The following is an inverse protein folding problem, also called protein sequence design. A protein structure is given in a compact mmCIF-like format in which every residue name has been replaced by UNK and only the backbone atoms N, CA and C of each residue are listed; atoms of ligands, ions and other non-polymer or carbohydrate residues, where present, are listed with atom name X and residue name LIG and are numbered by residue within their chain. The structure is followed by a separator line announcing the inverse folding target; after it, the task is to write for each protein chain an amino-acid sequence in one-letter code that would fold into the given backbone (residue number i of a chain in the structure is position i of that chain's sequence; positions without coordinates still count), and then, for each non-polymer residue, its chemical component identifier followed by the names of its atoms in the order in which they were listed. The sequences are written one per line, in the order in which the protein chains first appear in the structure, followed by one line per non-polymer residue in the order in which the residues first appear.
data_IF_505711286446
#
_entry.id   IF_505711286446
#
_cell.length_a   1.000
_cell.length_b   1.000
_cell.length_c   1.000
_cell.angle_alpha   90.00
_cell.angle_beta   90.00
_cell.angle_gamma   90.00
#
_symmetry.space_group_name_H-M   'P 1'
#
loop_
_entity.id
_entity.type
_entity.pdbx_description
1 polymer ?
#
# COMPACT_ATOMS: atom_id res chain seq x y z
N UNK A 1 -3.62 12.29 9.34
CA UNK A 1 -3.97 11.23 8.87
C UNK A 1 -3.77 10.11 10.20
N UNK A 2 -5.00 9.65 10.12
CA UNK A 2 -5.27 8.23 10.88
C UNK A 2 -4.87 7.29 10.86
N UNK A 3 -4.08 6.57 12.05
CA UNK A 3 -3.79 4.93 11.87
C UNK A 3 -4.94 4.22 11.62
N UNK A 4 -4.97 3.20 10.90
CA UNK A 4 -5.60 1.66 10.85
C UNK A 4 -5.48 0.68 11.38
N UNK A 5 -6.46 -0.22 11.88
CA UNK A 5 -5.74 -1.46 12.12
C UNK A 5 -5.67 -2.14 11.03
N UNK A 6 -4.30 -2.71 11.06
CA UNK A 6 -4.83 -3.78 10.35
C UNK A 6 -5.43 -5.05 10.17
N UNK A 7 -5.23 -5.82 11.02
CA UNK A 7 -6.40 -6.60 11.60
C UNK A 7 -7.34 -6.82 10.71
N UNK A 8 -8.81 -5.56 10.55
CA UNK A 8 -9.90 -5.16 10.40
C UNK A 8 -9.85 -5.49 8.63
N UNK A 9 -8.49 -5.97 8.33
CA UNK A 9 -8.30 -6.16 6.93
C UNK A 9 -7.95 -7.66 6.45
N UNK A 10 -7.85 -8.13 7.93
CA UNK A 10 -7.24 -9.65 7.67
C UNK A 10 -5.70 -9.44 7.43
N UNK A 11 -4.84 -8.70 7.73
CA UNK A 11 -3.64 -8.33 7.89
C UNK A 11 -2.58 -8.31 8.53
N UNK A 12 -1.38 -8.66 8.66
CA UNK A 12 -0.45 -8.61 9.96
C UNK A 12 -0.32 -7.15 10.60
N UNK A 13 -0.81 -7.32 11.70
CA UNK A 13 -0.54 -6.13 12.84
C UNK A 13 1.03 -5.38 12.60
N UNK A 14 2.16 -6.11 11.65
CA UNK A 14 3.20 -5.63 11.41
C UNK A 14 2.48 -4.50 10.28
N UNK A 15 1.98 -4.27 9.24
CA UNK A 15 1.28 -3.58 8.56
C UNK A 15 1.05 -2.51 9.05
N UNK A 16 1.74 -1.03 8.52
CA UNK A 16 1.04 0.03 8.67
C UNK A 16 0.16 0.55 7.79
N UNK A 17 -1.38 0.90 8.12
CA UNK A 17 -2.00 1.20 7.61
C UNK A 17 -2.53 3.04 7.89
N UNK A 18 -2.95 3.50 7.07
CA UNK A 18 -2.98 4.92 7.25
C UNK A 18 -4.49 5.83 6.59
N UNK A 19 -5.82 6.31 6.95
CA UNK A 19 -6.44 6.78 6.46
C UNK A 19 -6.10 8.22 5.82
N UNK A 20 -6.08 8.25 4.54
CA UNK A 20 -6.37 9.61 4.01
C UNK A 20 -7.14 10.15 2.87
N UNK A 21 -7.61 11.24 3.83
CA UNK A 21 -9.27 11.84 3.56
C UNK A 21 -10.25 10.72 3.88
N UNK A 22 -11.63 10.91 2.86
CA UNK A 22 -12.50 9.78 3.23
C UNK A 22 -12.50 8.61 2.48
N UNK A 23 -11.55 8.36 1.66
CA UNK A 23 -11.70 7.41 0.56
C UNK A 23 -10.17 7.03 0.04
N UNK A 24 -9.44 7.34 0.60
CA UNK A 24 -7.82 6.70 0.56
C UNK A 24 -7.35 6.25 1.10
N UNK A 25 -6.64 4.73 1.82
CA UNK A 25 -5.99 4.69 2.62
C UNK A 25 -4.35 3.86 1.77
N UNK A 26 -3.58 4.52 2.90
CA UNK A 26 -2.17 4.27 2.45
C UNK A 26 -1.68 2.93 3.05
N UNK A 27 -0.96 2.40 2.51
CA UNK A 27 -0.08 1.43 2.89
C UNK A 27 1.38 2.30 3.34
N UNK A 28 2.04 1.86 4.64
CA UNK A 28 3.90 2.76 4.78
C UNK A 28 4.40 1.49 4.76
N UNK A 29 5.57 1.93 4.04
CA UNK A 29 6.54 1.10 3.88
C UNK A 29 7.58 1.83 4.43
N UNK A 30 8.41 2.16 5.32
CA UNK A 30 9.15 2.55 5.43
C UNK A 30 11.01 1.66 6.12
N UNK A 31 11.02 1.88 4.84
CA UNK A 31 12.45 1.23 4.94
C UNK A 31 13.48 1.89 4.13
N UNK A 32 14.95 1.57 4.18
CA UNK A 32 16.07 2.21 3.65
C UNK A 32 16.13 1.74 2.22
N UNK A 33 15.84 0.15 1.86
CA UNK A 33 16.77 0.01 0.96
C UNK A 33 14.35 -0.17 -0.23
N UNK A 34 15.40 -0.35 -1.68
CA UNK A 34 14.91 -0.15 -2.72
C UNK A 34 13.44 -1.02 -2.88
N UNK A 35 12.32 -0.56 -3.05
CA UNK A 35 11.06 -1.20 -3.59
C UNK A 35 11.59 -1.87 -4.44
N UNK A 36 11.15 -3.39 -4.11
CA UNK A 36 11.72 -4.56 -5.75
C UNK A 36 9.99 -5.08 -5.85
N UNK A 37 10.08 -5.73 -7.09
CA UNK A 37 8.81 -6.92 -7.22
C UNK A 37 8.03 -7.83 -6.53
N UNK A 38 9.21 -8.08 -5.47
CA UNK A 38 8.60 -9.36 -4.57
C UNK A 38 7.83 -8.15 -3.29
N UNK A 39 8.21 -7.17 -3.06
CA UNK A 39 6.92 -6.07 -2.57
C UNK A 39 6.47 -5.86 -3.09
N UNK A 40 6.37 -5.80 -3.93
CA UNK A 40 5.43 -4.95 -5.34
C UNK A 40 3.79 -5.91 -4.97
N UNK A 41 4.01 -7.47 -5.31
CA UNK A 41 3.51 -8.86 -5.18
C UNK A 41 2.83 -8.58 -3.91
N UNK A 42 3.64 -8.17 -2.96
CA UNK A 42 3.15 -8.01 -1.07
C UNK A 42 2.21 -7.30 -1.08
N UNK A 43 2.41 -6.06 -1.59
CA UNK A 43 1.32 -4.57 -1.90
C UNK A 43 0.27 -4.88 -2.46
N UNK A 44 0.35 -5.52 -3.68
CA UNK A 44 -1.02 -6.08 -4.36
C UNK A 44 -2.29 -7.11 -3.66
N UNK A 45 -1.30 -8.35 -2.53
CA UNK A 45 -2.13 -9.10 -2.00
C UNK A 45 -2.96 -8.16 -0.59
N UNK A 46 -2.10 -7.08 -0.22
CA UNK A 46 -2.55 -6.24 1.08
C UNK A 46 -3.58 -5.31 0.70
N UNK A 47 -3.20 -4.53 -0.92
CA UNK A 47 -4.22 -4.10 -1.33
C UNK A 47 -5.86 -4.88 -1.92
N UNK A 48 -5.31 -6.26 -2.33
CA UNK A 48 -6.77 -6.87 -2.24
C UNK A 48 -7.25 -7.23 -1.41
N UNK A 49 -6.82 -7.54 0.15
CA UNK A 49 -7.74 -7.83 0.91
C UNK A 49 -8.51 -6.75 1.80
N UNK A 50 -7.71 -5.77 1.04
CA UNK A 50 -8.06 -4.40 1.69
C UNK A 50 -9.61 -4.22 0.58
N UNK A 51 -9.70 -4.31 -0.35
CA UNK A 51 -10.57 -3.91 -1.17
C UNK A 51 -11.50 -5.13 -0.99
N UNK A 52 -11.79 -6.52 -0.50
CA UNK A 52 -12.43 -7.37 -0.10
C UNK A 52 -13.06 -6.86 1.10
N UNK A 53 -13.36 -5.76 1.89
CA UNK A 53 -13.75 -5.65 2.77
C UNK A 53 -14.20 -3.91 2.53
N UNK A 54 -13.72 -3.54 1.47
CA UNK A 54 -13.92 -2.04 1.12
C UNK A 54 -13.50 -1.59 -0.49
N UNK A 55 -14.55 -2.12 -1.14
CA UNK A 55 -14.17 -2.07 -2.69
C UNK A 55 -13.78 -0.65 -3.09
N UNK A 56 -14.67 0.16 -2.40
CA UNK A 56 -14.02 1.66 -3.20
C UNK A 56 -12.90 2.81 -2.49
N UNK A 57 -12.29 1.58 -2.04
CA UNK A 57 -11.17 2.32 -1.39
C UNK A 57 -10.17 2.61 -2.53
N UNK A 58 -9.36 4.24 -2.58
CA UNK A 58 -8.04 3.89 -3.07
C UNK A 58 -6.76 3.83 -2.47
N UNK A 59 -6.29 3.19 -3.24
CA UNK A 59 -5.34 2.41 -2.33
C UNK A 59 -3.83 3.07 -2.94
N UNK A 60 -2.89 3.34 -1.61
CA UNK A 60 -1.61 4.38 -2.06
C UNK A 60 -0.77 4.13 -1.43
N UNK A 61 0.65 3.56 -2.11
CA UNK A 61 1.82 3.69 -0.91
C UNK A 61 2.77 4.37 -0.77
N UNK A 62 2.57 4.72 0.43
CA UNK A 62 3.61 5.99 0.77
C UNK A 62 5.22 5.30 1.51
N UNK A 63 6.10 5.67 0.67
CA UNK A 63 7.40 5.12 0.88
C UNK A 63 8.36 6.12 1.10
N UNK A 64 9.76 5.98 2.09
CA UNK A 64 10.41 7.00 1.72
C UNK A 64 11.69 5.99 1.08
N UNK A 65 11.65 4.95 0.51
CA UNK A 65 12.46 4.11 0.00
C UNK A 65 12.05 4.60 -1.68
N UNK A 66 13.56 4.61 -2.58
CA UNK A 66 12.85 4.59 -4.01
C UNK A 66 11.83 3.00 -4.74
N UNK A 67 11.53 3.47 -5.60
CA UNK A 67 10.86 2.25 -5.97
C UNK A 67 11.35 1.70 -7.54
N UNK A 68 11.71 0.47 -8.03
CA UNK A 68 11.81 0.00 -8.92
C UNK A 68 10.93 0.37 -10.21
N UNK A 69 11.57 0.57 -11.45
CA UNK A 69 10.51 1.16 -12.51
C UNK A 69 9.73 0.11 -13.14
N UNK A 70 9.88 -1.19 -12.82
CA UNK A 70 9.44 -1.91 -12.91
C UNK A 70 8.14 -2.38 -12.10
N UNK A 71 8.43 -2.48 -10.66
CA UNK A 71 7.81 -2.13 -9.76
C UNK A 71 6.53 -1.23 -9.53
N UNK A 72 6.90 -0.25 -9.84
CA UNK A 72 6.21 1.33 -10.15
C UNK A 72 5.06 0.94 -11.24
N UNK A 73 5.30 0.35 -12.38
CA UNK A 73 4.80 0.18 -13.62
C UNK A 73 3.57 -1.04 -13.20
N UNK A 74 4.09 -1.92 -12.69
CA UNK A 74 3.38 -2.97 -11.85
C UNK A 74 2.03 -2.21 -11.03
N UNK A 75 2.16 -2.07 -9.90
CA UNK A 75 1.43 -0.93 -9.22
C UNK A 75 0.74 -0.48 -9.77
N UNK A 76 1.38 0.54 -10.79
CA UNK A 76 0.16 1.83 -11.40
C UNK A 76 -0.93 0.67 -12.17
N UNK A 77 -0.12 -0.14 -12.81
CA UNK A 77 -1.29 -1.26 -13.63
C UNK A 77 -2.61 -1.89 -12.77
N UNK A 78 -2.09 -1.54 -11.77
CA UNK A 78 -3.14 -2.37 -10.85
C UNK A 78 -3.91 -1.06 -9.77
N UNK A 79 -3.94 0.42 -10.49
CA UNK A 79 -4.51 1.41 -9.74
C UNK A 79 -4.18 1.17 -8.66
N UNK A 80 -3.10 1.08 -7.81
CA UNK A 80 -2.64 1.03 -6.53
C UNK A 80 -1.08 2.57 -7.27
N UNK A 81 -1.25 3.25 -6.23
CA UNK A 81 -0.89 5.04 -6.83
C UNK A 81 0.87 5.07 -5.19
N UNK A 82 1.72 5.54 -5.53
CA UNK A 82 3.02 5.50 -5.02
C UNK A 82 3.17 6.79 -4.61
N UNK A 83 3.25 7.18 -3.69
CA UNK A 83 3.76 8.65 -3.12
C UNK A 83 5.05 8.67 -2.51
N UNK A 84 6.07 8.99 -2.96
CA UNK A 84 7.49 8.84 -2.34
C UNK A 84 8.08 10.24 -1.28
N UNK A 85 8.17 9.80 -0.07
CA UNK A 85 8.57 11.30 0.66
C UNK A 85 9.93 11.61 1.06
#
# INVERSE_FOLDING_TARGET
MKNIDPKRYNLSSRTILRQIGKNNISIIIDRKSRIIMKDGKRILKQAHSIHQINSNMTITVLTSAPVCSKTRAFLLEKNIFIKEI
#
